data_IF_120140885016
#
_entry.id   IF_120140885016
#
_cell.length_a   1.000
_cell.length_b   1.000
_cell.length_c   1.000
_cell.angle_alpha   90.00
_cell.angle_beta   90.00
_cell.angle_gamma   90.00
#
_symmetry.space_group_name_H-M   'P 1'
#
loop_
_entity.id
_entity.type
_entity.pdbx_description
1 polymer ?
#
# COMPACT_ATOMS: atom_id res chain seq x y z
N UNK A 1 0.65 -18.69 -17.82
CA UNK A 1 0.61 -18.27 -16.17
C UNK A 1 -1.28 -18.15 -16.20
N UNK A 2 -1.68 -18.78 -15.42
CA UNK A 2 -3.57 -18.42 -15.58
C UNK A 2 -3.21 -16.97 -14.75
N UNK A 3 -4.49 -16.59 -15.80
CA UNK A 3 -4.84 -15.06 -15.81
C UNK A 3 -5.22 -14.58 -14.68
N UNK A 4 -5.46 -15.34 -13.03
CA UNK A 4 -5.53 -15.03 -11.79
C UNK A 4 -4.60 -14.47 -11.37
N UNK A 5 -3.24 -15.10 -11.48
CA UNK A 5 -2.17 -14.54 -10.91
C UNK A 5 -1.91 -13.13 -11.59
N UNK A 6 -2.16 -12.54 -12.58
CA UNK A 6 -1.88 -10.99 -12.72
C UNK A 6 -2.60 -9.97 -12.50
N UNK A 7 -4.05 -10.60 -12.33
CA UNK A 7 -5.51 -9.89 -11.95
C UNK A 7 -4.98 -9.66 -10.09
N UNK A 8 -4.70 -10.56 -9.38
CA UNK A 8 -4.38 -11.25 -7.70
C UNK A 8 -3.02 -9.82 -7.79
N UNK A 9 -1.58 -9.69 -8.36
CA UNK A 9 -0.70 -8.80 -8.45
C UNK A 9 -1.46 -7.23 -8.54
N UNK A 10 -2.03 -7.49 -9.85
CA UNK A 10 -2.61 -6.04 -10.10
C UNK A 10 -3.79 -5.38 -8.50
N UNK A 11 -4.52 -6.42 -8.23
CA UNK A 11 -5.24 -5.99 -6.50
C UNK A 11 -3.95 -5.84 -5.67
N UNK A 12 -3.12 -6.15 -5.22
CA UNK A 12 -2.38 -6.59 -4.64
C UNK A 12 -1.42 -4.80 -4.86
N UNK A 13 -1.21 -4.79 -5.97
CA UNK A 13 -0.55 -3.28 -6.09
C UNK A 13 -1.31 -1.84 -6.31
N UNK A 14 -2.84 -1.70 -6.22
CA UNK A 14 -3.71 -1.06 -5.76
C UNK A 14 -4.07 -1.14 -4.43
N UNK A 15 -3.70 -2.12 -3.87
CA UNK A 15 -4.30 -2.15 -2.38
C UNK A 15 -2.49 -1.60 -1.73
N UNK A 16 -1.43 -1.50 -2.01
CA UNK A 16 -0.64 -0.86 -1.68
C UNK A 16 -0.06 0.19 -2.15
N UNK A 17 -0.49 0.93 -3.01
CA UNK A 17 -0.71 1.97 -3.02
C UNK A 17 -2.15 2.91 -2.55
N UNK A 18 -2.85 2.45 -2.21
CA UNK A 18 -3.93 2.64 -0.98
C UNK A 18 -3.36 2.77 0.35
N UNK A 19 -2.54 1.96 0.79
CA UNK A 19 -2.19 1.43 2.18
C UNK A 19 -0.89 2.55 2.47
N UNK A 20 -0.43 3.05 1.55
CA UNK A 20 0.71 4.03 1.46
C UNK A 20 0.21 5.62 1.53
N UNK A 21 -1.22 5.95 0.88
CA UNK A 21 -1.82 7.07 0.37
C UNK A 21 -2.17 7.50 2.44
N UNK A 22 -2.85 6.18 2.61
CA UNK A 22 -2.99 5.81 4.33
C UNK A 22 -2.03 6.37 5.05
N UNK A 23 -0.89 5.66 5.00
CA UNK A 23 0.34 5.59 6.01
C UNK A 23 0.63 7.08 5.94
N UNK A 24 0.66 8.09 4.70
CA UNK A 24 0.97 9.29 5.07
C UNK A 24 -0.16 9.83 5.23
N UNK A 25 -1.68 9.71 5.35
CA UNK A 25 -2.55 10.41 6.31
C UNK A 25 -2.25 10.54 8.02
N UNK A 26 -1.86 9.23 7.96
CA UNK A 26 -1.50 9.05 9.19
C UNK A 26 -0.25 9.49 9.59
N UNK A 27 0.77 9.97 9.62
CA UNK A 27 1.54 10.82 9.83
C UNK A 27 1.07 12.04 9.70
N UNK A 28 0.07 12.61 8.79
CA UNK A 28 0.02 14.10 9.23
C UNK A 28 -0.91 14.35 10.09
N UNK A 29 -2.45 13.51 10.35
CA UNK A 29 -3.12 13.70 11.53
C UNK A 29 -1.92 13.41 12.74
N UNK A 30 -1.08 12.40 13.00
CA UNK A 30 0.14 12.62 14.20
C UNK A 30 0.66 13.98 14.29
N UNK A 31 1.21 14.52 13.54
CA UNK A 31 1.63 15.71 13.68
C UNK A 31 0.55 16.86 13.47
N UNK A 32 -0.52 16.87 13.60
CA UNK A 32 -2.12 18.00 13.46
C UNK A 32 -2.01 17.74 15.09
N UNK A 33 -1.96 16.49 15.54
CA UNK A 33 -2.72 15.98 17.12
C UNK A 33 -1.49 16.53 18.02
N UNK A 34 0.00 16.30 17.74
CA UNK A 34 1.19 17.25 18.82
C UNK A 34 0.67 18.69 18.45
N UNK A 35 0.79 19.30 17.08
CA UNK A 35 0.07 20.68 17.00
C UNK A 35 -0.94 21.22 18.30
N UNK A 36 -2.25 20.33 18.13
CA UNK A 36 -3.25 20.62 18.72
C UNK A 36 -2.92 20.50 20.64
N UNK A 37 -2.25 19.65 20.76
CA UNK A 37 -1.69 19.49 22.05
C UNK A 37 -0.66 20.36 22.72
N UNK A 38 0.29 20.89 21.69
CA UNK A 38 0.82 22.20 22.27
C UNK A 38 -0.22 23.23 22.53
N UNK A 39 -1.47 23.84 21.34
CA UNK A 39 -2.12 24.72 21.32
C UNK A 39 -3.07 24.61 22.84
N UNK A 40 -2.97 23.31 23.21
CA UNK A 40 -3.88 22.98 24.79
C UNK A 40 -5.44 22.53 23.99
N UNK A 41 -5.23 22.35 22.23
CA UNK A 41 -7.06 21.87 21.81
C UNK A 41 -7.20 20.30 22.39
N UNK A 42 -7.13 19.71 23.39
CA UNK A 42 -6.97 18.49 24.21
C UNK A 42 -8.11 17.83 23.25
N UNK A 43 -9.51 18.29 22.95
CA UNK A 43 -10.11 17.22 22.68
C UNK A 43 -10.20 17.43 20.98
N UNK A 44 -9.28 18.19 20.09
CA UNK A 44 -8.96 18.01 18.88
C UNK A 44 -7.63 16.79 18.80
N UNK A 45 -7.19 17.24 19.55
CA UNK A 45 -5.55 16.22 20.02
C UNK A 45 -6.14 14.59 20.06
N UNK A 46 -6.82 14.56 20.85
CA UNK A 46 -7.34 13.11 21.50
C UNK A 46 -8.47 13.00 19.99
N UNK A 47 -9.14 13.19 19.29
CA UNK A 47 -9.83 12.93 18.04
C UNK A 47 -8.73 12.40 16.76
N UNK A 48 -8.02 13.42 17.11
CA UNK A 48 -6.74 13.11 15.65
C UNK A 48 -5.56 11.92 15.91
N UNK A 49 -5.82 11.53 17.12
CA UNK A 49 -4.90 10.40 17.74
C UNK A 49 -5.84 9.09 17.88
N UNK A 50 -7.17 9.26 18.23
CA UNK A 50 -8.31 8.26 18.15
C UNK A 50 -8.59 7.62 16.21
N UNK A 51 -8.56 8.70 15.65
CA UNK A 51 -8.43 8.35 14.26
C UNK A 51 -7.68 7.62 13.69
N UNK A 52 -6.02 8.30 13.93
CA UNK A 52 -4.76 7.59 13.66
C UNK A 52 -4.35 6.02 13.47
N UNK A 53 -5.62 5.51 14.68
CA UNK A 53 -4.90 4.29 15.28
C UNK A 53 -5.49 3.43 14.74
N UNK A 54 -6.95 3.91 13.61
CA UNK A 54 -7.36 3.24 13.06
C UNK A 54 -6.58 2.90 11.22
N UNK A 55 -5.67 3.70 10.69
CA UNK A 55 -4.45 4.12 9.78
C UNK A 55 -3.67 3.06 10.35
N UNK A 56 -3.26 2.82 11.47
CA UNK A 56 -2.16 2.16 11.72
C UNK A 56 -2.49 0.46 11.13
N UNK A 57 -3.52 -0.16 10.87
CA UNK A 57 -3.75 -1.42 10.24
C UNK A 57 -3.53 -1.55 9.04
N UNK A 58 -3.58 -0.46 8.73
CA UNK A 58 -3.19 -0.46 7.11
C UNK A 58 -1.59 -0.43 5.97
N UNK A 59 -0.59 -0.37 7.78
CA UNK A 59 0.55 -1.02 7.54
C UNK A 59 0.88 -2.09 7.45
N UNK A 60 -0.05 -3.13 7.64
CA UNK A 60 0.61 -4.91 7.57
C UNK A 60 0.49 -5.54 5.88
N UNK A 61 -0.68 -4.94 5.21
CA UNK A 61 -0.55 -5.13 3.93
C UNK A 61 0.31 -4.92 3.30
N UNK A 62 1.17 -3.70 3.14
CA UNK A 62 2.23 -3.47 2.40
C UNK A 62 3.51 -4.38 2.76
N UNK A 63 3.81 -4.46 3.82
CA UNK A 63 4.57 -5.09 4.07
C UNK A 63 4.99 -7.03 3.55
N UNK A 64 3.40 -7.41 3.68
CA UNK A 64 3.20 -8.66 3.31
C UNK A 64 3.41 -8.58 1.74
N UNK A 65 2.90 -7.73 0.82
CA UNK A 65 2.81 -7.71 -0.50
C UNK A 65 3.82 -7.74 -0.86
N UNK A 66 5.02 -6.26 -0.56
CA UNK A 66 6.52 -6.45 -1.13
C UNK A 66 6.85 -7.28 -0.81
N UNK A 67 6.96 -8.61 -0.14
CA UNK A 67 7.77 -9.68 0.49
C UNK A 67 7.24 -10.33 -0.61
N UNK A 68 6.07 -10.31 -1.28
CA UNK A 68 5.20 -11.29 -2.27
C UNK A 68 5.70 -11.25 -3.44
N UNK A 69 6.27 -9.78 -4.00
CA UNK A 69 6.24 -9.28 -5.15
C UNK A 69 8.13 -9.29 -5.19
N UNK A 70 8.87 -9.38 -4.21
CA UNK A 70 10.36 -9.42 -3.94
C UNK A 70 11.02 -10.88 -4.38
N UNK A 71 9.74 -11.78 -4.47
CA UNK A 71 10.12 -13.46 -4.51
C UNK A 71 11.02 -13.38 -6.33
N UNK A 72 11.70 -14.05 -6.74
CA UNK A 72 12.41 -13.80 -7.79
C UNK A 72 11.69 -14.85 -8.54
N UNK A 73 11.08 -15.59 -8.63
CA UNK A 73 9.79 -16.73 -9.30
C UNK A 73 8.60 -15.69 -9.76
N UNK A 74 8.25 -14.63 -9.25
CA UNK A 74 7.44 -13.89 -9.93
C UNK A 74 7.34 -13.27 -10.33
N UNK A 75 8.84 -12.87 -10.56
CA UNK A 75 9.68 -11.50 -11.58
C UNK A 75 9.94 -11.96 -13.00
N UNK A 76 10.58 -13.52 -13.12
CA UNK A 76 10.54 -14.40 -13.95
C UNK A 76 9.22 -14.69 -14.34
N UNK A 77 8.16 -14.89 -13.76
CA UNK A 77 6.80 -15.16 -14.67
C UNK A 77 6.41 -13.82 -15.59
N UNK A 78 6.74 -12.72 -14.76
CA UNK A 78 5.97 -11.10 -15.69
C UNK A 78 7.23 -10.77 -16.47
N UNK A 79 7.95 -11.84 -16.19
CA UNK A 79 9.32 -11.08 -17.83
C UNK A 79 8.83 -11.90 -18.87
N UNK A 80 8.82 -13.30 -18.63
CA UNK A 80 7.98 -14.53 -19.17
C UNK A 80 6.85 -13.75 -19.98
N UNK A 81 6.14 -13.52 -19.44
CA UNK A 81 4.48 -13.00 -19.81
C UNK A 81 4.42 -11.99 -20.62
N UNK A 82 5.39 -10.51 -20.40
CA UNK A 82 5.68 -9.55 -21.38
C UNK A 82 6.23 -9.71 -22.60
N UNK A 83 7.45 -10.72 -22.91
CA UNK A 83 8.00 -11.71 -23.63
C UNK A 83 7.19 -11.90 -24.38
N UNK A 84 6.49 -12.80 -24.29
CA UNK A 84 5.22 -13.63 -24.85
C UNK A 84 3.82 -12.80 -25.66
N UNK A 85 3.67 -11.76 -24.57
CA UNK A 85 2.70 -10.71 -25.06
C UNK A 85 3.30 -9.73 -26.02
N UNK A 86 4.89 -9.76 -26.24
CA UNK A 86 5.51 -8.76 -26.78
C UNK A 86 5.64 -8.95 -28.81
N UNK A 87 5.81 -10.83 -28.39
CA UNK A 87 5.94 -11.89 -29.48
C UNK A 87 4.37 -11.88 -30.39
N UNK A 88 3.43 -11.49 -29.11
CA UNK A 88 2.24 -11.65 -29.95
C UNK A 88 1.65 -10.89 -30.40
N UNK A 89 1.93 -9.81 -30.25
CA UNK A 89 1.69 -8.08 -31.18
C UNK A 89 2.68 -7.86 -32.22
N UNK A 90 3.68 -8.83 -32.32
CA UNK A 90 4.79 -8.48 -33.37
C UNK A 90 4.28 -9.50 -34.83
N UNK A 91 2.98 -9.98 -34.79
CA UNK A 91 2.33 -11.28 -35.98
C UNK A 91 1.09 -10.64 -36.51
#
# INVERSE_FOLDING_TARGET
MTTSKVFLRNVLGLLLIMSAVLAGLYILLDILALFAYINHEDIIAGLFIHDSFYLLFFFIPPYFIGKYINRPDTIKELEDYLLQKSKTEHY
#
